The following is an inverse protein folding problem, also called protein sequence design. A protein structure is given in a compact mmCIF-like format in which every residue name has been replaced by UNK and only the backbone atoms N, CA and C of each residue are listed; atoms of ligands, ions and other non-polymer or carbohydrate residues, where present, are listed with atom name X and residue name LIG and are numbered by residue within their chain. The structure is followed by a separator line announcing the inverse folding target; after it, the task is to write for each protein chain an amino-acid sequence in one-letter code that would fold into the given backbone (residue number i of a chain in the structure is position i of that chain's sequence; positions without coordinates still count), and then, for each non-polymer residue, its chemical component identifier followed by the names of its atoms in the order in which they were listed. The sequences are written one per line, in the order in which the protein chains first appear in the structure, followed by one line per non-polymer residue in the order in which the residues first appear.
data_IF_374758820155
#
_entry.id   IF_374758820155
#
_cell.length_a   1.000
_cell.length_b   1.000
_cell.length_c   1.000
_cell.angle_alpha   90.00
_cell.angle_beta   90.00
_cell.angle_gamma   90.00
#
_symmetry.space_group_name_H-M   'P 1'
#
loop_
_entity.id
_entity.type
_entity.pdbx_description
1 polymer ?
#
# COMPACT_ATOMS: atom_id res chain seq x y z
N UNK A 1 -5.50 3.32 -13.62
CA UNK A 1 -3.98 2.58 -13.35
C UNK A 1 -3.66 4.61 -12.75
N UNK A 2 -3.19 5.14 -11.35
CA UNK A 2 -2.61 5.72 -10.96
C UNK A 2 -1.02 5.77 -11.02
N UNK A 3 -0.25 6.55 -11.68
CA UNK A 3 0.72 6.66 -11.29
C UNK A 3 1.29 8.18 -10.99
N UNK A 4 2.15 8.59 -9.96
CA UNK A 4 3.13 9.90 -9.46
C UNK A 4 4.35 9.06 -9.10
N UNK A 5 4.68 10.35 -9.84
CA UNK A 5 6.56 10.66 -9.23
C UNK A 5 6.98 11.90 -9.12
N UNK A 6 7.58 11.81 -7.97
CA UNK A 6 8.07 13.41 -7.44
C UNK A 6 9.34 13.25 -6.82
N UNK A 7 10.31 14.34 -6.42
CA UNK A 7 11.30 14.21 -5.81
C UNK A 7 10.98 14.60 -4.26
N UNK A 8 10.46 15.35 -3.77
CA UNK A 8 10.09 15.28 -2.46
C UNK A 8 8.14 15.50 -2.09
N UNK A 9 8.13 14.25 -1.56
CA UNK A 9 6.70 14.29 -1.00
C UNK A 9 6.34 13.98 0.23
N UNK A 10 5.66 14.96 1.01
CA UNK A 10 5.56 15.13 2.61
C UNK A 10 4.72 13.69 2.79
N UNK A 11 3.29 14.00 2.39
CA UNK A 11 2.03 12.93 2.16
C UNK A 11 1.75 13.05 1.23
N UNK A 12 1.44 11.49 0.43
CA UNK A 12 0.09 10.79 0.14
C UNK A 12 -0.86 10.40 1.11
N UNK A 13 -1.79 10.78 0.52
CA UNK A 13 -3.01 10.58 1.01
C UNK A 13 -3.92 9.71 0.10
N UNK A 14 -4.23 8.50 -0.07
CA UNK A 14 -5.43 8.38 -0.95
C UNK A 14 -6.53 7.54 -0.51
N UNK A 15 -7.75 8.08 -0.82
CA UNK A 15 -8.99 7.06 -1.00
C UNK A 15 -9.75 6.64 -1.65
N UNK A 16 -9.52 5.57 -1.90
CA UNK A 16 -10.10 4.73 -3.16
C UNK A 16 -11.62 4.06 -2.82
N UNK A 17 -12.49 4.24 -2.67
CA UNK A 17 -14.13 3.41 -2.59
C UNK A 17 -14.56 3.30 -3.82
N UNK A 18 -14.54 1.49 -3.65
CA UNK A 18 -15.12 1.01 -5.05
C UNK A 18 -15.70 -0.01 -4.72
N UNK A 19 -16.95 -0.22 -5.65
CA UNK A 19 -18.37 -0.61 -5.41
C UNK A 19 -18.75 -1.83 -5.83
N UNK A 20 -17.82 -1.99 -7.11
CA UNK A 20 -17.74 -3.31 -8.03
C UNK A 20 -16.21 -3.66 -8.52
N UNK A 21 -16.10 -4.66 -9.37
CA UNK A 21 -15.34 -5.24 -9.45
C UNK A 21 -14.33 -4.38 -10.63
N UNK A 22 -13.00 -4.69 -10.05
CA UNK A 22 -12.00 -3.29 -10.52
C UNK A 22 -10.75 -4.10 -10.45
N UNK A 23 -9.62 -3.53 -11.50
CA UNK A 23 -8.91 -3.68 -11.61
C UNK A 23 -8.28 -2.37 -11.18
N UNK A 24 -6.59 -2.52 -10.16
CA UNK A 24 -6.49 -1.44 -9.85
C UNK A 24 -5.16 -1.40 -10.03
N UNK A 25 -4.26 -0.49 -10.74
CA UNK A 25 -2.79 -0.43 -10.69
C UNK A 25 -2.57 0.92 -10.05
N UNK A 26 -1.42 0.65 -9.42
CA UNK A 26 -0.80 2.12 -8.51
C UNK A 26 0.59 1.63 -8.49
N UNK A 27 1.61 2.84 -9.14
CA UNK A 27 2.55 2.82 -9.03
C UNK A 27 2.78 4.72 -8.24
N UNK A 28 3.94 4.37 -7.45
CA UNK A 28 4.99 5.06 -6.70
C UNK A 28 6.29 5.30 -7.05
N UNK A 29 6.89 5.92 -7.45
CA UNK A 29 8.27 6.44 -7.23
C UNK A 29 8.39 7.85 -6.94
N UNK A 30 9.10 8.06 -5.96
CA UNK A 30 9.84 9.47 -5.26
C UNK A 30 11.53 9.12 -4.80
N UNK A 31 12.13 10.38 -4.62
CA UNK A 31 13.45 9.86 -3.90
C UNK A 31 12.33 9.86 -2.42
N UNK A 32 12.43 11.07 -1.76
CA UNK A 32 11.79 10.69 -0.19
C UNK A 32 10.32 11.21 0.03
N UNK A 33 9.77 10.37 0.79
CA UNK A 33 8.37 10.36 1.12
C UNK A 33 8.44 9.48 2.22
N UNK A 34 7.48 11.03 3.09
CA UNK A 34 7.45 10.91 4.73
C UNK A 34 6.34 10.06 4.87
N UNK A 35 5.16 10.09 4.49
CA UNK A 35 4.17 9.82 5.21
C UNK A 35 3.20 9.67 3.67
N UNK A 36 3.21 7.68 3.47
CA UNK A 36 1.74 7.13 3.04
C UNK A 36 0.94 6.68 3.79
N UNK A 37 -0.22 7.27 3.50
CA UNK A 37 -1.43 7.28 4.29
C UNK A 37 -2.31 6.61 3.08
N UNK A 38 -2.52 5.01 3.11
CA UNK A 38 -3.99 4.86 2.13
C UNK A 38 -4.93 4.11 2.60
N UNK A 39 -5.93 4.42 2.39
CA UNK A 39 -7.23 4.05 2.81
C UNK A 39 -7.92 3.21 1.21
N UNK A 40 -7.85 2.43 1.52
CA UNK A 40 -8.84 1.74 0.22
C UNK A 40 -10.03 0.58 0.78
N UNK A 41 -11.23 1.17 0.30
CA UNK A 41 -12.30 0.49 0.21
C UNK A 41 -13.10 -0.37 -0.83
N UNK A 42 -12.95 -1.33 -0.41
CA UNK A 42 -13.26 -2.66 -2.11
C UNK A 42 -14.74 -3.16 -1.58
N UNK A 43 -15.81 -2.81 -2.41
CA UNK A 43 -17.02 -3.79 -2.04
C UNK A 43 -16.64 -4.81 -2.76
N UNK A 44 -16.79 -5.73 -3.71
CA UNK A 44 -16.47 -6.54 -4.81
C UNK A 44 -15.29 -6.94 -5.02
N UNK A 45 -15.14 -8.02 -5.70
CA UNK A 45 -13.78 -8.72 -6.30
C UNK A 45 -13.12 -7.78 -6.89
N UNK A 46 -12.14 -7.71 -6.76
CA UNK A 46 -10.82 -6.70 -7.26
C UNK A 46 -9.85 -7.16 -7.02
N UNK A 47 -8.79 -6.94 -8.44
CA UNK A 47 -7.33 -7.49 -8.34
C UNK A 47 -6.70 -5.73 -8.60
N UNK A 48 -5.88 -5.73 -7.30
CA UNK A 48 -4.86 -4.78 -6.68
C UNK A 48 -3.21 -4.99 -6.75
N UNK A 49 -2.79 -4.30 -7.84
CA UNK A 49 -0.94 -4.16 -8.20
C UNK A 49 -0.61 -3.11 -7.38
N UNK A 50 -0.22 -2.82 -6.47
CA UNK A 50 0.47 -1.39 -5.73
C UNK A 50 1.90 -1.81 -6.19
N UNK A 51 2.97 -0.66 -6.43
CA UNK A 51 4.39 -0.77 -7.13
C UNK A 51 4.83 0.83 -6.38
N UNK A 52 5.67 0.66 -4.68
CA UNK A 52 6.28 2.28 -4.17
C UNK A 52 7.38 0.75 -4.44
N UNK A 53 8.29 2.59 -5.07
CA UNK A 53 10.21 2.53 -5.17
C UNK A 53 9.95 3.70 -4.51
N UNK A 54 10.81 4.08 -3.29
CA UNK A 54 11.12 5.35 -3.28
C UNK A 54 13.29 5.44 -2.62
N UNK A 55 13.93 6.13 -2.41
CA UNK A 55 15.06 5.83 -1.43
C UNK A 55 14.34 5.80 -0.38
N UNK A 56 13.86 7.25 0.22
CA UNK A 56 14.00 6.80 1.35
C UNK A 56 12.30 7.28 1.95
N UNK A 57 11.15 5.78 2.88
CA UNK A 57 10.38 6.55 3.11
C UNK A 57 10.15 6.16 4.71
N UNK A 58 9.46 7.21 5.60
CA UNK A 58 10.15 7.50 6.79
C UNK A 58 8.71 6.46 7.42
N UNK A 59 7.18 6.74 7.26
CA UNK A 59 6.33 5.74 7.29
C UNK A 59 5.60 5.46 6.21
N UNK A 60 5.08 4.19 6.27
CA UNK A 60 3.60 3.55 5.45
C UNK A 60 2.67 3.03 6.34
N UNK A 61 1.52 4.00 6.30
CA UNK A 61 0.55 3.36 7.17
C UNK A 61 -0.75 3.27 6.10
N UNK A 62 -0.95 1.89 6.03
CA UNK A 62 -2.11 1.39 5.30
C UNK A 62 -3.42 1.06 6.09
N UNK A 63 -4.35 1.21 5.38
CA UNK A 63 -5.42 1.20 6.24
C UNK A 63 -6.48 -0.04 4.56
N UNK A 64 -6.82 -1.08 4.83
CA UNK A 64 -7.02 -2.22 3.86
C UNK A 64 -8.31 -3.05 4.08
N UNK A 65 -9.84 -2.17 3.78
CA UNK A 65 -11.13 -2.69 3.88
C UNK A 65 -11.43 -3.67 2.99
N UNK A 66 -11.48 -4.47 2.93
CA UNK A 66 -11.82 -5.42 1.04
C UNK A 66 -13.08 -6.23 2.04
N UNK A 67 -14.26 -6.56 1.23
CA UNK A 67 -15.59 -6.72 1.57
C UNK A 67 -15.54 -8.65 1.42
N UNK A 68 -15.43 -9.10 -0.05
CA UNK A 68 -15.66 -10.33 -0.20
C UNK A 68 -14.41 -11.32 -1.00
N UNK A 69 -13.70 -10.65 -1.66
CA UNK A 69 -13.28 -11.65 -2.55
C UNK A 69 -11.70 -10.45 -3.39
N UNK A 70 -10.62 -10.87 -3.14
CA UNK A 70 -9.49 -9.88 -3.66
C UNK A 70 -8.21 -10.38 -3.82
N UNK A 71 -7.69 -10.11 -4.93
CA UNK A 71 -6.06 -10.51 -4.97
C UNK A 71 -5.51 -9.45 -5.11
N UNK A 72 -4.50 -9.03 -4.00
CA UNK A 72 -4.15 -7.43 -3.64
C UNK A 72 -2.20 -8.38 -3.41
N UNK A 73 -1.55 -7.52 -4.83
CA UNK A 73 -0.26 -7.87 -5.05
C UNK A 73 0.96 -6.31 -4.15
N UNK A 74 1.14 -6.16 -3.00
CA UNK A 74 1.98 -4.91 -2.70
C UNK A 74 3.65 -5.33 -3.00
N UNK A 75 4.26 -4.00 -3.93
CA UNK A 75 5.77 -4.55 -3.91
C UNK A 75 6.35 -3.29 -3.30
N UNK A 76 7.30 -3.29 -2.02
CA UNK A 76 7.61 -2.47 -1.39
C UNK A 76 9.09 -2.40 -1.82
N UNK A 77 9.68 -1.43 -2.06
CA UNK A 77 11.20 -1.37 -2.95
C UNK A 77 11.82 0.29 -2.58
N UNK A 78 12.44 -0.09 -1.01
CA UNK A 78 12.97 1.14 -0.60
C UNK A 78 14.19 0.94 -0.02
N UNK A 79 15.26 2.05 -0.57
CA UNK A 79 16.67 1.70 0.65
C UNK A 79 16.59 2.08 2.19
N UNK A 80 15.70 2.63 2.64
CA UNK A 80 15.68 3.06 3.72
C UNK A 80 13.91 3.25 4.23
N UNK A 81 13.53 2.29 5.09
CA UNK A 81 12.25 2.34 5.51
C UNK A 81 12.36 2.56 7.50
N UNK A 82 11.85 2.83 7.50
CA UNK A 82 11.77 3.74 9.31
C UNK A 82 11.00 2.88 10.25
N UNK A 83 9.22 3.08 9.67
CA UNK A 83 8.52 2.06 9.95
C UNK A 83 7.23 1.71 8.85
N UNK A 84 6.84 0.76 8.82
CA UNK A 84 5.74 -0.06 8.70
C UNK A 84 4.24 -0.45 9.18
N UNK A 85 3.56 0.05 9.28
CA UNK A 85 2.01 0.40 9.97
C UNK A 85 1.04 -0.23 9.28
N UNK A 86 0.77 -1.67 9.07
CA UNK A 86 -0.37 -2.03 8.10
C UNK A 86 -1.62 -2.22 9.18
N UNK A 87 -2.84 -1.73 8.74
CA UNK A 87 -3.83 -2.82 9.24
C UNK A 87 -4.44 -3.37 8.50
N UNK A 88 -4.68 -4.71 8.39
CA UNK A 88 -5.06 -5.51 7.30
C UNK A 88 -6.87 -5.90 8.01
N UNK A 89 -8.04 -5.18 7.68
CA UNK A 89 -9.26 -5.75 7.40
C UNK A 89 -9.81 -6.68 6.45
N UNK A 90 -9.79 -7.82 6.68
CA UNK A 90 -9.70 -9.16 5.09
C UNK A 90 -11.00 -9.63 5.73
N UNK A 91 -12.18 -9.75 4.42
CA UNK A 91 -13.04 -10.65 4.26
C UNK A 91 -12.97 -11.91 3.74
N UNK A 92 -13.69 -12.90 4.22
CA UNK A 92 -13.50 -14.10 3.72
C UNK A 92 -12.34 -14.87 2.88
N UNK A 93 -12.32 -13.99 1.81
CA UNK A 93 -11.82 -14.62 0.41
C UNK A 93 -10.44 -13.52 -0.20
N UNK A 94 -9.73 -12.85 0.86
CA UNK A 94 -8.83 -12.41 0.13
C UNK A 94 -7.50 -12.94 0.87
N UNK A 95 -6.52 -12.57 -0.80
CA UNK A 95 -5.29 -13.11 -1.20
C UNK A 95 -4.38 -11.40 -1.05
N UNK A 96 -3.72 -11.98 -0.09
CA UNK A 96 -2.39 -10.70 0.37
C UNK A 96 -1.25 -10.95 -0.23
N UNK A 97 -0.51 -10.70 -1.13
CA UNK A 97 0.83 -11.11 -1.01
C UNK A 97 2.06 -9.49 -1.16
N UNK A 98 2.45 -9.67 0.05
CA UNK A 98 3.76 -7.80 0.26
C UNK A 98 4.69 -8.72 0.08
N UNK A 99 5.45 -8.21 -1.18
CA UNK A 99 7.23 -8.25 -1.01
C UNK A 99 7.79 -7.34 -0.45
N UNK A 100 8.84 -7.18 0.38
CA UNK A 100 9.25 -6.27 0.26
C UNK A 100 10.71 -6.32 0.40
N UNK A 101 11.53 -4.98 -0.18
CA UNK A 101 12.73 -5.14 -0.53
C UNK A 101 13.22 -4.21 -0.16
N UNK A 102 13.35 -4.10 1.51
CA UNK A 102 14.41 -2.94 1.66
C UNK A 102 16.00 -3.32 2.80
N UNK A 103 16.91 -2.07 2.15
CA UNK A 103 18.14 -2.55 3.22
C UNK A 103 17.80 -1.98 4.44
N UNK A 104 17.64 -1.24 4.76
CA UNK A 104 16.98 -1.09 6.65
C UNK A 104 15.33 -0.94 6.70
N UNK A 105 15.48 -1.78 7.49
CA UNK A 105 13.73 -1.91 8.08
C UNK A 105 14.18 -2.00 9.14
N UNK A 106 13.27 -0.37 10.05
CA UNK A 106 13.35 -0.40 11.99
C UNK A 106 12.57 -0.99 12.54
N UNK A 107 11.03 -0.43 12.13
CA UNK A 107 9.90 -1.52 12.68
C UNK A 107 8.95 -2.11 11.52
N UNK A 108 8.65 -2.71 11.94
CA UNK A 108 7.64 -4.07 11.69
C UNK A 108 6.21 -3.95 12.26
N UNK A 109 4.96 -3.25 12.48
CA UNK A 109 3.69 -3.36 12.99
C UNK A 109 2.81 -3.84 12.12
N UNK A 110 2.52 -4.84 12.09
CA UNK A 110 1.53 -5.91 11.59
C UNK A 110 0.29 -5.92 12.47
N UNK A 111 -0.76 -5.18 12.61
CA UNK A 111 -2.25 -5.22 12.98
C UNK A 111 -3.34 -5.81 12.32
N UNK A 112 -3.42 -7.59 12.38
CA UNK A 112 -4.14 -8.27 11.50
C UNK A 112 -5.39 -8.35 12.62
N UNK A 113 -6.87 -8.66 12.19
CA UNK A 113 -7.98 -9.14 13.12
C UNK A 113 -8.70 -10.03 12.28
#
# INVERSE_FOLDING_TARGET
MISLSNQDLTLLASLLNLAQECEILISLSNQDLTLLASLLNLAQECEILISLSNQDLTLLASLLNLAQECEILISLSNQDLTLLASLLNLAQECEILISLSNQDLTLLATIGN
#
